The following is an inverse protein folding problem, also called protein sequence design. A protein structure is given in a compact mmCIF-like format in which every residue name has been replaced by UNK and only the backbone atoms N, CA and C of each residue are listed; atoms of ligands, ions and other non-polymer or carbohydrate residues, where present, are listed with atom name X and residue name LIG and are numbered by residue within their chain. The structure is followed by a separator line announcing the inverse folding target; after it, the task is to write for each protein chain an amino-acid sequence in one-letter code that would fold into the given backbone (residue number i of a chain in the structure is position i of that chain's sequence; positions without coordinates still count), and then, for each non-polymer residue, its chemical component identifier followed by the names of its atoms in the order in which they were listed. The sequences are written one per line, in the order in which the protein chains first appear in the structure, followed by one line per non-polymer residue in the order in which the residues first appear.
data_IF_753054061845
#
_entry.id   IF_753054061845
#
_cell.length_a   1.000
_cell.length_b   1.000
_cell.length_c   1.000
_cell.angle_alpha   90.00
_cell.angle_beta   90.00
_cell.angle_gamma   90.00
#
_symmetry.space_group_name_H-M   'P 1'
#
loop_
_entity.id
_entity.type
_entity.pdbx_description
1 polymer ?
#
# COMPACT_ATOMS: atom_id res chain seq x y z
N UNK A 1 36.52 -31.00 -4.67
CA UNK A 1 35.74 -30.00 -4.26
C UNK A 1 35.96 -28.80 -4.00
N UNK A 2 36.43 -28.01 -5.11
CA UNK A 2 36.49 -26.55 -5.35
C UNK A 2 35.78 -25.49 -6.67
N UNK A 3 34.59 -26.76 -7.27
CA UNK A 3 34.30 -25.99 -8.55
C UNK A 3 32.57 -25.96 -8.06
N UNK A 4 31.83 -26.41 -7.20
CA UNK A 4 30.10 -26.40 -6.95
C UNK A 4 29.98 -25.40 -6.19
N UNK A 5 30.66 -23.95 -6.14
CA UNK A 5 30.12 -22.85 -5.09
C UNK A 5 30.31 -21.67 -6.01
N UNK A 6 30.19 -21.40 -7.50
CA UNK A 6 30.23 -20.63 -8.24
C UNK A 6 29.61 -20.77 -9.21
N UNK A 7 29.17 -21.60 -9.57
CA UNK A 7 28.09 -21.59 -10.55
C UNK A 7 26.63 -21.64 -10.46
N UNK A 8 26.03 -21.84 -9.36
CA UNK A 8 24.89 -21.89 -8.89
C UNK A 8 23.75 -23.26 -9.51
N UNK A 9 24.73 -24.52 -10.26
CA UNK A 9 24.06 -25.66 -10.54
C UNK A 9 24.17 -26.20 -9.20
N UNK A 10 22.50 -27.33 -9.56
CA UNK A 10 21.54 -27.79 -8.51
C UNK A 10 22.37 -29.13 -7.86
N UNK A 11 22.26 -29.19 -6.55
CA UNK A 11 23.68 -29.63 -5.40
C UNK A 11 23.25 -31.90 -6.43
N UNK A 12 21.71 -32.35 -6.91
CA UNK A 12 22.15 -33.08 -7.34
C UNK A 12 22.71 -33.40 -8.84
N UNK A 13 22.93 -32.39 -9.44
CA UNK A 13 24.09 -33.04 -10.76
C UNK A 13 25.70 -33.16 -10.11
N UNK A 14 25.70 -32.91 -9.06
CA UNK A 14 27.05 -33.40 -8.40
C UNK A 14 27.54 -35.08 -8.31
N UNK A 15 26.09 -34.97 -7.74
CA UNK A 15 25.63 -36.66 -7.07
C UNK A 15 25.73 -37.23 -8.18
N UNK A 16 25.07 -37.07 -9.77
CA UNK A 16 24.75 -37.90 -10.44
C UNK A 16 26.18 -38.07 -11.79
N UNK A 17 26.88 -37.14 -11.03
CA UNK A 17 28.30 -37.08 -11.79
C UNK A 17 29.55 -38.15 -10.70
N UNK A 18 29.14 -37.93 -9.65
CA UNK A 18 30.16 -38.87 -8.50
C UNK A 18 29.39 -40.25 -8.91
N UNK A 19 28.45 -40.54 -9.10
CA UNK A 19 28.11 -41.67 -9.47
C UNK A 19 28.11 -42.23 -10.39
N UNK A 20 28.18 -41.69 -11.48
CA UNK A 20 28.64 -42.10 -12.86
C UNK A 20 30.24 -42.57 -13.16
N UNK A 21 30.97 -41.57 -12.61
CA UNK A 21 32.66 -41.68 -12.06
C UNK A 21 32.90 -42.84 -10.97
N UNK A 22 31.87 -43.02 -10.17
CA UNK A 22 32.13 -44.12 -9.22
C UNK A 22 32.06 -45.56 -9.85
N UNK A 23 31.15 -45.68 -10.69
CA UNK A 23 30.71 -47.12 -11.28
C UNK A 23 31.58 -47.07 -12.90
N UNK A 24 32.21 -46.31 -13.02
CA UNK A 24 33.53 -46.50 -14.23
C UNK A 24 34.69 -47.26 -13.31
N UNK A 25 35.03 -46.83 -12.05
CA UNK A 25 36.04 -47.11 -11.39
C UNK A 25 35.82 -48.29 -10.71
N UNK A 26 34.83 -48.60 -10.14
CA UNK A 26 34.46 -49.93 -9.72
C UNK A 26 34.00 -50.95 -11.03
N UNK A 27 34.31 -50.93 -12.45
CA UNK A 27 34.14 -51.57 -13.29
C UNK A 27 35.51 -51.60 -14.04
N UNK A 28 36.39 -51.08 -13.54
CA UNK A 28 37.32 -50.89 -13.63
C UNK A 28 39.04 -51.82 -12.67
N UNK A 29 38.08 -51.81 -11.83
CA UNK A 29 39.04 -52.65 -10.72
C UNK A 29 38.83 -54.05 -10.26
N UNK A 30 37.90 -54.96 -10.78
CA UNK A 30 37.52 -56.18 -11.28
C UNK A 30 38.13 -57.10 -11.67
N UNK A 31 39.31 -57.28 -12.53
CA UNK A 31 40.00 -58.00 -13.44
C UNK A 31 41.38 -58.06 -13.10
N UNK A 32 41.57 -58.26 -11.51
CA UNK A 32 43.04 -59.16 -11.69
C UNK A 32 42.95 -60.91 -11.34
N UNK A 33 43.73 -61.79 -11.91
CA UNK A 33 43.46 -63.23 -12.10
C UNK A 33 42.30 -63.76 -12.83
N UNK A 34 42.72 -64.50 -14.25
CA UNK A 34 42.07 -65.19 -14.42
C UNK A 34 42.28 -65.12 -16.38
N UNK A 35 43.19 -66.22 -16.26
CA UNK A 35 43.87 -66.66 -17.65
C UNK A 35 42.37 -67.13 -19.00
N UNK A 36 42.19 -66.50 -19.93
CA UNK A 36 41.35 -66.69 -20.97
C UNK A 36 40.91 -66.16 -22.27
N UNK A 37 41.78 -65.79 -23.15
CA UNK A 37 41.37 -64.86 -24.43
C UNK A 37 40.08 -65.14 -24.49
N UNK A 38 39.39 -64.06 -24.59
CA UNK A 38 38.43 -63.41 -25.78
C UNK A 38 38.40 -62.02 -25.54
N UNK A 39 38.31 -61.36 -26.90
CA UNK A 39 38.22 -59.85 -27.28
C UNK A 39 37.66 -59.02 -26.42
N UNK A 40 38.39 -57.85 -25.76
CA UNK A 40 37.92 -56.61 -25.31
C UNK A 40 36.96 -55.80 -25.79
N UNK A 41 35.75 -55.72 -25.53
CA UNK A 41 35.23 -54.82 -25.71
C UNK A 41 35.23 -53.69 -24.80
N UNK A 42 35.80 -52.84 -24.56
CA UNK A 42 36.31 -52.09 -23.61
C UNK A 42 35.69 -50.75 -24.12
N UNK A 43 34.42 -50.65 -23.51
CA UNK A 43 33.85 -48.68 -23.46
C UNK A 43 35.10 -48.02 -23.12
N UNK A 44 35.68 -47.26 -24.57
CA UNK A 44 36.72 -46.63 -24.37
C UNK A 44 36.23 -45.68 -23.50
N UNK A 45 37.36 -45.00 -22.40
CA UNK A 45 37.17 -43.82 -21.69
C UNK A 45 36.66 -42.54 -23.27
N UNK A 46 36.96 -42.90 -24.06
CA UNK A 46 36.40 -42.03 -24.92
C UNK A 46 34.94 -41.72 -25.70
N UNK A 47 34.66 -42.88 -25.17
CA UNK A 47 33.19 -43.30 -25.44
C UNK A 47 32.12 -42.47 -24.40
N UNK A 48 32.83 -42.62 -23.18
CA UNK A 48 32.10 -42.17 -21.83
C UNK A 48 31.80 -40.67 -22.01
N UNK A 49 33.12 -40.16 -21.92
CA UNK A 49 33.92 -38.71 -22.50
C UNK A 49 32.56 -37.82 -23.89
N UNK A 50 32.56 -38.70 -24.85
CA UNK A 50 31.93 -38.45 -25.78
C UNK A 50 30.59 -38.39 -25.60
N UNK A 51 29.25 -39.12 -24.63
CA UNK A 51 28.52 -39.35 -24.38
C UNK A 51 28.45 -38.20 -23.48
N UNK A 52 29.45 -37.83 -22.40
CA UNK A 52 29.03 -36.42 -21.47
C UNK A 52 29.12 -35.35 -22.07
N UNK A 53 29.97 -35.17 -22.67
CA UNK A 53 30.23 -33.89 -23.92
C UNK A 53 28.86 -33.77 -24.40
N UNK A 54 28.48 -35.26 -25.31
CA UNK A 54 27.14 -34.32 -26.18
C UNK A 54 25.70 -34.50 -25.32
N UNK A 55 25.98 -34.36 -23.90
CA UNK A 55 24.94 -34.44 -22.83
C UNK A 55 24.93 -32.90 -22.75
N UNK A 56 26.45 -32.59 -22.38
CA UNK A 56 26.25 -31.27 -21.65
C UNK A 56 26.40 -30.24 -22.78
N UNK A 57 26.55 -30.61 -24.36
CA UNK A 57 26.65 -29.69 -25.23
C UNK A 57 24.65 -29.98 -25.82
N UNK A 58 24.01 -30.74 -25.28
CA UNK A 58 23.08 -30.47 -25.52
C UNK A 58 22.00 -29.87 -24.14
N UNK A 59 22.49 -29.95 -23.30
CA UNK A 59 22.28 -29.08 -21.80
C UNK A 59 22.42 -27.61 -22.12
N UNK A 60 23.30 -27.12 -22.91
CA UNK A 60 24.38 -25.82 -23.48
C UNK A 60 23.33 -25.15 -24.45
N UNK A 61 22.85 -26.53 -25.24
CA UNK A 61 22.05 -25.84 -26.12
C UNK A 61 20.26 -25.73 -25.83
N UNK A 62 20.01 -26.03 -24.54
CA UNK A 62 19.01 -25.26 -23.97
C UNK A 62 19.12 -23.96 -23.95
N UNK A 63 18.27 -23.03 -24.29
CA UNK A 63 18.30 -21.62 -24.38
C UNK A 63 17.91 -21.33 -23.09
N UNK A 64 19.18 -20.77 -21.83
CA UNK A 64 18.34 -19.84 -21.21
C UNK A 64 17.38 -19.36 -20.52
N UNK A 65 17.11 -18.49 -21.59
CA UNK A 65 15.30 -18.23 -21.94
C UNK A 65 14.20 -19.46 -21.70
N UNK A 66 15.00 -20.27 -22.13
CA UNK A 66 13.40 -21.54 -22.16
C UNK A 66 13.67 -22.45 -20.44
N UNK A 67 14.75 -22.48 -19.89
CA UNK A 67 14.91 -22.79 -18.32
C UNK A 67 14.05 -21.31 -17.69
N UNK A 68 14.68 -20.17 -17.97
CA UNK A 68 13.93 -18.64 -17.19
C UNK A 68 12.56 -19.16 -17.60
N UNK A 69 11.68 -19.12 -18.60
CA UNK A 69 10.65 -19.22 -18.67
C UNK A 69 9.50 -20.29 -18.06
N UNK A 70 10.82 -21.45 -18.06
CA UNK A 70 9.65 -22.74 -17.34
C UNK A 70 9.46 -22.36 -15.91
N UNK A 71 10.82 -22.32 -15.26
CA UNK A 71 11.11 -21.47 -14.20
C UNK A 71 9.83 -20.70 -13.67
N UNK A 72 9.64 -19.42 -14.78
CA UNK A 72 8.53 -18.76 -14.27
C UNK A 72 6.85 -18.97 -14.52
N UNK A 73 6.83 -20.05 -15.30
CA UNK A 73 5.63 -20.56 -15.33
C UNK A 73 5.45 -21.57 -14.09
N UNK A 74 6.14 -23.02 -13.88
CA UNK A 74 5.88 -23.25 -12.23
C UNK A 74 5.90 -22.00 -11.16
N UNK A 75 6.76 -21.09 -11.40
CA UNK A 75 6.63 -20.02 -10.17
C UNK A 75 5.08 -19.38 -10.30
N UNK A 76 4.55 -19.10 -11.40
CA UNK A 76 3.33 -18.47 -11.61
C UNK A 76 2.12 -19.71 -11.46
N UNK A 77 2.42 -21.08 -11.66
CA UNK A 77 1.62 -21.78 -10.91
C UNK A 77 1.48 -22.00 -9.71
N UNK A 78 2.59 -22.11 -9.10
CA UNK A 78 2.59 -22.00 -7.65
C UNK A 78 2.00 -21.15 -6.87
N UNK A 79 2.73 -19.95 -6.92
CA UNK A 79 2.13 -18.36 -7.04
C UNK A 79 0.34 -18.62 -7.04
N UNK A 80 -0.42 -18.98 -8.10
CA UNK A 80 -1.82 -19.28 -8.01
C UNK A 80 -2.47 -19.88 -7.35
N UNK A 81 -1.62 -20.92 -6.61
CA UNK A 81 -2.44 -22.13 -6.61
C UNK A 81 -2.35 -21.75 -4.53
N UNK A 82 -1.14 -20.93 -4.75
CA UNK A 82 -0.96 -20.74 -2.83
C UNK A 82 -1.08 -19.19 -2.17
N UNK A 83 -1.41 -18.75 -3.36
CA UNK A 83 -2.15 -17.09 -3.47
C UNK A 83 -2.81 -16.85 -4.09
N UNK A 84 -4.10 -16.80 -4.15
CA UNK A 84 -5.43 -17.10 -5.37
C UNK A 84 -5.56 -15.67 -5.62
N UNK A 85 -5.06 -14.58 -5.04
CA UNK A 85 -5.34 -13.26 -4.88
C UNK A 85 -5.96 -12.68 -4.32
N UNK A 86 -6.38 -11.27 -3.86
CA UNK A 86 -6.60 -10.22 -3.35
C UNK A 86 -8.50 -10.74 -3.23
N UNK A 87 -8.97 -10.94 -4.02
CA UNK A 87 -10.43 -11.52 -4.72
C UNK A 87 -10.91 -12.04 -3.65
N UNK A 88 -9.87 -13.28 -3.59
CA UNK A 88 -10.54 -14.93 -2.77
C UNK A 88 -9.89 -14.58 -1.76
N UNK A 89 -8.67 -14.04 -1.23
CA UNK A 89 -8.89 -13.62 0.39
C UNK A 89 -10.26 -12.86 1.02
N UNK A 90 -10.56 -11.77 0.33
CA UNK A 90 -11.59 -10.73 0.63
C UNK A 90 -13.21 -12.07 0.57
N UNK A 91 -13.59 -13.20 -0.18
CA UNK A 91 -14.66 -13.63 -0.50
C UNK A 91 -14.70 -14.44 1.20
N UNK A 92 -13.25 -15.11 1.21
CA UNK A 92 -13.02 -16.08 2.03
C UNK A 92 -13.22 -15.40 3.55
N UNK A 93 -12.81 -14.16 3.88
CA UNK A 93 -12.27 -13.43 5.19
C UNK A 93 -13.94 -12.98 5.45
N UNK A 94 -14.78 -12.06 4.51
CA UNK A 94 -16.01 -11.89 4.57
C UNK A 94 -17.37 -12.97 3.95
N UNK A 95 -16.75 -14.39 3.59
CA UNK A 95 -17.96 -14.89 3.43
C UNK A 95 -18.81 -14.59 2.07
N UNK A 96 -18.46 -13.77 1.36
CA UNK A 96 -18.79 -13.38 0.31
C UNK A 96 -19.34 -14.82 -0.42
N UNK A 97 -20.84 -14.71 -0.56
CA UNK A 97 -21.18 -15.53 -1.35
C UNK A 97 -21.62 -15.39 -2.55
N UNK A 98 -21.00 -16.46 -3.62
CA UNK A 98 -21.34 -16.34 -5.26
C UNK A 98 -22.81 -16.22 -5.58
N UNK A 99 -23.01 -15.04 -6.59
CA UNK A 99 -24.40 -14.45 -6.53
C UNK A 99 -25.31 -15.85 -7.63
N UNK A 100 -26.32 -15.52 -7.87
CA UNK A 100 -27.29 -15.75 -8.69
C UNK A 100 -27.14 -16.21 -10.09
N UNK A 101 -27.54 -16.45 -10.81
CA UNK A 101 -27.06 -16.27 -12.37
C UNK A 101 -27.76 -14.87 -13.02
N UNK A 102 -28.68 -14.24 -12.12
CA UNK A 102 -29.88 -13.54 -12.45
C UNK A 102 -29.30 -12.06 -11.87
N UNK A 103 -28.58 -12.09 -10.96
CA UNK A 103 -28.33 -10.64 -10.51
C UNK A 103 -27.06 -10.25 -10.53
N UNK A 104 -27.15 -8.86 -10.67
CA UNK A 104 -25.83 -7.81 -10.65
C UNK A 104 -24.70 -8.42 -9.90
N UNK A 105 -23.57 -8.69 -10.35
CA UNK A 105 -22.27 -9.69 -9.71
C UNK A 105 -21.01 -8.56 -10.08
N UNK A 106 -19.93 -8.82 -9.24
CA UNK A 106 -18.91 -8.60 -9.23
C UNK A 106 -17.64 -9.70 -9.15
N UNK A 107 -17.31 -10.25 -10.43
CA UNK A 107 -16.72 -11.28 -10.81
C UNK A 107 -17.49 -12.46 -10.25
N UNK A 108 -18.83 -12.82 -10.34
CA UNK A 108 -19.62 -13.75 -9.75
C UNK A 108 -19.70 -13.75 -8.23
N UNK A 109 -19.40 -12.76 -7.47
CA UNK A 109 -20.18 -12.73 -6.26
C UNK A 109 -20.76 -11.25 -6.15
N UNK A 110 -21.89 -11.86 -5.21
CA UNK A 110 -22.96 -11.02 -4.60
C UNK A 110 -22.24 -9.40 -4.71
N UNK A 111 -23.11 -8.50 -5.16
CA UNK A 111 -22.63 -7.05 -4.85
C UNK A 111 -24.19 -6.24 -4.72
N UNK A 112 -23.86 -5.23 -3.61
CA UNK A 112 -25.20 -4.75 -3.15
C UNK A 112 -24.78 -3.33 -3.77
N UNK A 113 -25.67 -2.36 -3.84
CA UNK A 113 -25.53 -0.86 -3.63
C UNK A 113 -25.47 -0.42 -2.39
N UNK A 114 -25.62 -0.19 -1.12
CA UNK A 114 -25.91 0.00 0.04
C UNK A 114 -24.91 -0.80 0.67
N UNK A 115 -24.22 -0.55 2.09
CA UNK A 115 -23.88 -1.25 3.24
C UNK A 115 -24.83 -0.96 3.88
N UNK A 116 -24.78 -2.00 5.57
CA UNK A 116 -25.81 -2.33 6.20
C UNK A 116 -25.91 -1.27 7.18
N UNK A 117 -25.20 0.25 7.22
CA UNK A 117 -24.74 0.78 8.08
C UNK A 117 -25.74 1.90 9.33
N UNK A 118 -26.41 2.51 8.05
CA UNK A 118 -27.90 3.10 8.55
C UNK A 118 -28.90 1.54 9.18
N UNK A 119 -29.18 0.66 8.53
CA UNK A 119 -30.06 -0.05 9.04
C UNK A 119 -29.41 -1.08 10.83
N UNK A 120 -27.86 -1.20 10.77
CA UNK A 120 -27.50 -1.44 11.88
C UNK A 120 -27.44 -0.31 13.33
N UNK A 121 -27.28 0.81 12.48
CA UNK A 121 -26.78 1.78 13.57
C UNK A 121 -27.25 3.06 13.62
N UNK A 122 -28.35 3.37 12.95
CA UNK A 122 -28.82 4.04 12.34
C UNK A 122 -28.32 5.42 11.53
N UNK A 123 -28.82 6.51 11.92
CA UNK A 123 -27.92 7.98 11.96
C UNK A 123 -27.02 8.35 13.44
N UNK A 124 -26.16 7.31 13.42
CA UNK A 124 -25.41 7.86 14.72
C UNK A 124 -24.22 8.71 13.91
N UNK A 125 -24.26 9.70 13.97
CA UNK A 125 -23.65 10.68 13.89
C UNK A 125 -22.04 10.10 14.97
N UNK A 126 -21.00 10.22 13.92
CA UNK A 126 -19.91 9.64 14.78
C UNK A 126 -19.27 10.67 15.68
N UNK A 127 -18.97 10.31 16.94
CA UNK A 127 -18.87 11.58 17.81
C UNK A 127 -17.75 12.40 17.34
N UNK A 128 -16.39 12.11 16.17
CA UNK A 128 -15.86 13.02 15.75
C UNK A 128 -16.50 13.81 14.44
N UNK A 129 -17.33 13.37 13.64
CA UNK A 129 -18.23 13.64 12.58
C UNK A 129 -19.16 14.85 13.40
N UNK A 130 -19.88 15.28 14.49
CA UNK A 130 -20.78 15.83 15.28
C UNK A 130 -19.57 16.59 16.17
N UNK A 131 -18.47 16.51 16.26
CA UNK A 131 -17.65 17.67 16.66
C UNK A 131 -17.25 18.29 15.26
N UNK A 132 -16.62 17.90 14.95
CA UNK A 132 -16.65 18.33 13.28
C UNK A 132 -17.72 19.59 12.96
N UNK A 133 -18.47 18.95 12.97
CA UNK A 133 -19.93 19.92 12.32
C UNK A 133 -20.55 21.10 13.26
N UNK A 134 -19.91 20.82 14.66
CA UNK A 134 -20.24 22.39 15.49
C UNK A 134 -18.64 23.44 15.76
N UNK A 135 -17.97 22.89 14.97
CA UNK A 135 -16.55 23.50 14.82
C UNK A 135 -17.10 24.63 14.27
N UNK A 136 -16.84 25.61 14.56
CA UNK A 136 -16.43 27.47 14.26
C UNK A 136 -14.97 27.30 13.85
N UNK A 137 -14.95 27.39 11.93
CA UNK A 137 -13.42 27.62 11.66
C UNK A 137 -12.82 28.40 11.71
N UNK A 138 -13.45 29.34 11.72
CA UNK A 138 -12.92 31.35 12.21
C UNK A 138 -12.27 31.32 13.25
N UNK A 139 -13.05 30.45 14.27
CA UNK A 139 -12.43 30.55 15.68
C UNK A 139 -11.21 30.01 15.87
N UNK A 140 -10.82 28.72 15.00
CA UNK A 140 -9.68 27.97 15.02
C UNK A 140 -7.98 28.95 14.17
N UNK A 141 -8.54 29.45 12.86
CA UNK A 141 -8.08 30.88 12.31
C UNK A 141 -7.69 31.86 13.32
N UNK A 142 -8.41 32.76 14.02
CA UNK A 142 -8.57 33.16 14.23
C UNK A 142 -7.07 33.11 16.06
N UNK A 143 -7.37 31.63 16.47
CA UNK A 143 -6.64 31.45 17.45
C UNK A 143 -4.85 30.96 16.87
N UNK A 144 -4.48 30.90 15.71
CA UNK A 144 -3.43 31.01 14.79
C UNK A 144 -3.21 29.52 14.73
N UNK A 145 -4.38 27.95 14.60
CA UNK A 145 -4.34 26.89 14.94
C UNK A 145 -4.45 26.41 13.07
N UNK A 146 -5.35 27.49 12.75
CA UNK A 146 -5.52 26.95 11.27
C UNK A 146 -4.35 28.00 10.43
N UNK A 147 -4.00 27.91 9.13
CA UNK A 147 -3.31 28.32 8.08
C UNK A 147 -4.28 28.04 6.49
N UNK A 148 -4.86 28.63 5.67
CA UNK A 148 -5.25 28.36 4.22
C UNK A 148 -6.88 27.99 4.54
N UNK A 149 -7.36 27.57 3.45
CA UNK A 149 -8.83 27.29 3.33
C UNK A 149 -9.85 26.46 3.10
N UNK A 150 -9.96 24.99 4.05
CA UNK A 150 -10.15 23.94 3.72
C UNK A 150 -11.12 23.37 2.92
N UNK A 151 -11.58 23.25 1.80
CA UNK A 151 -11.75 22.55 0.67
C UNK A 151 -11.54 23.68 -0.86
N UNK A 152 -10.54 24.50 -0.40
CA UNK A 152 -9.96 25.27 -1.62
C UNK A 152 -9.07 24.46 -2.52
N UNK A 153 -9.67 25.43 -4.18
CA UNK A 153 -8.38 24.78 -4.87
C UNK A 153 -8.60 23.78 -5.70
N UNK A 154 -9.55 23.03 -5.59
CA UNK A 154 -10.28 21.73 -6.03
C UNK A 154 -11.10 21.90 -7.46
N UNK A 155 -10.78 23.39 -7.88
CA UNK A 155 -11.57 23.65 -8.97
C UNK A 155 -10.80 23.30 -9.90
N UNK A 156 -9.88 23.26 -10.37
CA UNK A 156 -9.03 22.76 -10.82
C UNK A 156 -8.16 21.04 -11.67
N UNK A 157 -9.16 20.47 -10.84
CA UNK A 157 -8.81 19.36 -10.43
C UNK A 157 -9.61 18.26 -11.03
N UNK A 158 -10.24 18.74 -12.58
CA UNK A 158 -10.59 17.93 -13.75
C UNK A 158 -11.95 17.04 -13.30
N UNK A 159 -12.60 17.00 -11.66
CA UNK A 159 -13.53 16.14 -11.66
C UNK A 159 -14.46 17.02 -11.56
N UNK A 160 -15.87 16.17 -11.34
CA UNK A 160 -16.91 16.31 -11.60
C UNK A 160 -17.94 17.11 -10.40
N UNK A 161 -19.16 17.70 -10.44
CA UNK A 161 -19.40 18.87 -9.17
C UNK A 161 -19.45 17.76 -8.34
N UNK A 162 -19.56 16.91 -8.31
CA UNK A 162 -19.82 15.83 -7.08
C UNK A 162 -18.45 15.38 -6.05
N UNK A 163 -17.57 15.12 -7.08
CA UNK A 163 -16.71 14.76 -6.41
C UNK A 163 -15.84 15.98 -5.90
N UNK A 164 -15.68 17.10 -6.62
CA UNK A 164 -15.59 18.60 -5.73
C UNK A 164 -16.14 18.84 -4.38
N UNK A 165 -17.43 18.74 -4.26
CA UNK A 165 -18.30 18.76 -3.68
C UNK A 165 -17.94 17.92 -2.44
N UNK A 166 -17.58 16.15 -2.40
CA UNK A 166 -17.49 15.28 -1.60
C UNK A 166 -15.48 15.80 -1.36
N UNK A 167 -14.77 16.21 -1.75
CA UNK A 167 -13.30 16.36 -1.15
C UNK A 167 -13.40 18.12 -0.31
N UNK A 168 -14.58 19.05 -0.77
CA UNK A 168 -14.36 20.30 0.11
C UNK A 168 -15.16 20.18 1.44
N UNK A 169 -16.05 18.88 1.55
CA UNK A 169 -16.73 18.28 2.58
C UNK A 169 -15.91 17.39 3.73
N UNK A 170 -14.86 16.68 2.65
CA UNK A 170 -13.69 16.03 3.69
C UNK A 170 -12.91 16.46 4.36
N UNK A 171 -12.29 17.77 3.53
CA UNK A 171 -11.28 18.49 4.18
C UNK A 171 -12.00 19.56 5.20
N UNK A 172 -13.06 19.69 5.03
CA UNK A 172 -13.77 20.70 6.28
C UNK A 172 -14.11 19.68 7.17
N UNK A 173 -14.38 18.84 7.21
CA UNK A 173 -14.73 17.72 8.55
C UNK A 173 -13.36 17.33 9.54
N UNK A 174 -12.29 17.20 8.59
CA UNK A 174 -11.19 17.17 8.79
C UNK A 174 -10.49 18.28 9.81
N UNK A 175 -10.63 19.36 8.84
CA UNK A 175 -10.53 20.42 9.84
C UNK A 175 -11.20 20.77 11.38
N UNK A 176 -12.58 20.46 10.84
CA UNK A 176 -13.34 20.26 12.34
C UNK A 176 -12.96 19.46 13.19
N UNK A 177 -12.86 18.32 12.74
CA UNK A 177 -11.72 17.55 14.04
C UNK A 177 -10.47 17.70 14.50
N UNK A 178 -9.95 18.37 13.71
CA UNK A 178 -8.49 18.70 14.21
C UNK A 178 -8.65 19.72 15.33
N UNK A 179 -10.00 21.44 14.46
CA UNK A 179 -9.98 21.99 15.70
C UNK A 179 -10.79 21.85 16.89
N UNK A 180 -11.69 20.56 16.80
CA UNK A 180 -12.13 20.23 17.92
C UNK A 180 -11.40 19.65 19.21
N UNK A 181 -10.34 18.92 18.67
CA UNK A 181 -9.70 18.25 19.60
C UNK A 181 -8.45 19.33 20.24
N UNK A 182 -8.11 20.33 19.46
CA UNK A 182 -7.55 21.24 19.59
C UNK A 182 -7.73 21.69 20.67
N UNK A 183 -9.49 22.15 20.71
CA UNK A 183 -9.62 23.08 21.64
C UNK A 183 -9.77 22.62 22.61
N UNK A 184 -10.16 21.35 23.07
CA UNK A 184 -9.92 20.79 24.14
C UNK A 184 -8.84 19.84 24.96
N UNK A 185 -7.45 20.57 24.04
CA UNK A 185 -6.53 20.69 24.81
C UNK A 185 -5.67 18.97 24.42
N UNK A 186 -6.48 18.47 23.52
CA UNK A 186 -6.00 17.11 23.67
C UNK A 186 -5.34 16.71 21.97
N UNK A 187 -5.18 18.12 21.52
CA UNK A 187 -3.85 18.00 20.25
C UNK A 187 -3.44 19.50 20.58
N UNK A 188 -1.95 19.34 19.85
CA UNK A 188 -0.80 20.50 20.49
C UNK A 188 -0.70 20.57 18.55
N UNK A 189 -1.54 20.87 17.90
CA UNK A 189 -1.12 20.94 16.31
C UNK A 189 -1.56 22.58 15.89
N UNK A 190 -1.16 22.73 14.82
CA UNK A 190 -0.89 24.09 13.46
C UNK A 190 -1.55 23.01 12.15
N UNK A 191 -2.48 23.57 11.99
CA UNK A 191 -2.93 23.23 10.62
C UNK A 191 -2.64 23.91 9.58
N UNK A 192 -2.38 23.13 8.46
CA UNK A 192 -1.90 24.31 7.12
C UNK A 192 -3.10 22.98 5.91
N UNK A 193 -3.68 24.03 5.38
CA UNK A 193 -4.91 23.38 4.19
C UNK A 193 -4.90 24.08 3.05
N UNK A 194 -4.73 23.21 1.91
CA UNK A 194 -5.16 23.01 0.74
C UNK A 194 -3.30 24.12 0.20
N UNK A 195 -2.65 22.85 0.42
CA UNK A 195 -0.82 23.32 -0.17
C UNK A 195 -0.97 22.79 -1.77
N UNK A 196 0.13 24.21 -2.02
CA UNK A 196 0.86 23.78 -3.50
C UNK A 196 1.93 21.89 -3.04
N UNK A 197 1.51 21.10 -3.98
CA UNK A 197 2.70 20.58 -4.22
C UNK A 197 4.11 21.51 -5.09
N UNK A 198 4.96 20.30 -5.27
CA UNK A 198 6.34 20.64 -5.51
C UNK A 198 6.66 19.46 -6.75
N UNK A 199 7.55 20.43 -7.58
CA UNK A 199 8.16 19.58 -8.70
C UNK A 199 10.07 19.54 -8.09
N UNK A 200 10.66 18.75 -8.81
CA UNK A 200 11.88 18.18 -8.30
C UNK A 200 12.98 19.36 -8.04
N UNK A 201 12.70 20.85 -8.53
CA UNK A 201 13.60 21.42 -8.32
C UNK A 201 13.04 22.32 -6.73
N UNK A 202 12.06 21.91 -6.34
CA UNK A 202 11.29 22.40 -5.13
C UNK A 202 10.21 23.82 -5.63
N UNK A 203 10.02 23.59 -7.22
CA UNK A 203 9.25 25.10 -7.12
C UNK A 203 7.61 24.29 -7.09
N UNK A 204 6.55 25.23 -6.85
CA UNK A 204 5.14 24.78 -6.64
C UNK A 204 4.91 24.20 -7.58
N UNK A 205 3.79 23.22 -7.46
CA UNK A 205 3.25 22.34 -8.51
C UNK A 205 1.77 22.55 -8.05
N UNK A 206 0.96 22.62 -9.37
CA UNK A 206 -0.78 22.55 -9.06
C UNK A 206 -1.44 21.10 -7.95
N UNK A 207 -0.01 20.03 -7.93
CA UNK A 207 -0.78 19.15 -6.88
C UNK A 207 -1.12 19.72 -5.67
N UNK A 208 -2.25 18.67 -5.47
CA UNK A 208 -3.30 19.07 -4.39
C UNK A 208 -2.46 18.15 -3.10
N UNK A 209 -2.16 19.08 -1.89
CA UNK A 209 -1.96 18.26 -0.55
C UNK A 209 -3.04 19.06 0.58
N UNK A 210 -3.98 18.11 1.28
CA UNK A 210 -5.20 18.63 1.50
C UNK A 210 -4.97 19.75 2.64
N UNK A 211 -4.13 18.92 3.38
CA UNK A 211 -3.62 19.02 5.04
C UNK A 211 -1.83 18.74 5.20
N UNK A 212 -1.43 19.91 5.90
CA UNK A 212 -0.55 19.63 7.08
C UNK A 212 -0.74 19.70 8.13
N UNK A 213 -0.20 18.84 9.40
CA UNK A 213 -0.53 19.36 10.31
C UNK A 213 0.70 19.15 11.10
N UNK A 214 0.99 20.34 11.98
CA UNK A 214 2.19 20.50 12.48
C UNK A 214 2.30 20.77 13.83
N UNK A 215 3.00 19.73 14.50
CA UNK A 215 3.38 19.80 15.96
C UNK A 215 5.03 20.10 16.11
N UNK A 216 5.35 19.75 17.38
CA UNK A 216 6.27 19.74 18.49
C UNK A 216 6.47 18.93 19.39
N UNK A 217 7.36 18.02 19.29
CA UNK A 217 7.32 17.48 20.68
C UNK A 217 8.25 17.78 22.07
N UNK A 218 8.35 17.78 23.36
CA UNK A 218 8.93 18.03 24.67
C UNK A 218 10.54 17.84 24.21
N UNK A 219 10.84 17.25 23.02
CA UNK A 219 12.35 17.31 22.99
C UNK A 219 12.33 18.57 21.77
N UNK A 220 11.52 18.94 21.50
CA UNK A 220 12.25 20.34 20.44
C UNK A 220 12.07 19.42 19.02
N UNK A 221 11.98 18.70 18.47
CA UNK A 221 12.03 18.32 17.06
C UNK A 221 10.38 18.41 16.89
N UNK A 222 10.22 18.54 15.53
CA UNK A 222 9.45 19.04 14.54
C UNK A 222 8.67 18.23 14.24
N UNK A 223 7.40 17.76 14.16
CA UNK A 223 6.76 16.57 13.48
C UNK A 223 5.58 17.24 12.49
N UNK A 224 5.63 16.52 11.45
CA UNK A 224 4.63 17.08 10.03
C UNK A 224 3.88 15.82 9.64
N UNK A 225 2.35 16.12 10.10
CA UNK A 225 1.49 15.01 9.33
C UNK A 225 0.88 15.92 7.80
N UNK A 226 1.67 14.90 6.66
CA UNK A 226 1.11 15.28 5.27
C UNK A 226 -0.20 14.44 5.41
N UNK A 227 -1.50 15.56 4.82
CA UNK A 227 -2.71 14.21 4.82
C UNK A 227 -3.32 14.75 3.63
N UNK A 228 -4.06 13.74 3.34
CA UNK A 228 -4.88 13.77 1.83
C UNK A 228 -6.57 13.06 2.70
N UNK A 229 -7.31 13.71 2.89
CA UNK A 229 -8.80 13.85 3.25
C UNK A 229 -9.83 12.93 2.40
N UNK A 230 -10.10 11.92 2.29
CA UNK A 230 -10.82 11.08 1.78
C UNK A 230 -12.79 11.08 2.75
N UNK A 231 -13.48 11.91 1.70
CA UNK A 231 -14.35 11.65 2.32
C UNK A 231 -15.52 10.30 1.32
N UNK A 232 -15.33 9.04 1.60
CA UNK A 232 -15.77 8.12 0.58
C UNK A 232 -16.70 7.57 1.37
N UNK A 233 -17.76 6.76 0.28
CA UNK A 233 -18.92 6.45 0.88
C UNK A 233 -18.64 5.14 1.85
N UNK A 234 -19.50 4.89 2.68
CA UNK A 234 -19.74 3.67 3.54
C UNK A 234 -19.32 4.34 5.05
N UNK A 235 -20.30 3.33 6.05
CA UNK A 235 -20.17 3.72 7.03
C UNK A 235 -19.88 2.54 8.46
N UNK A 236 -19.90 2.57 9.43
CA UNK A 236 -19.28 1.45 10.19
C UNK A 236 -19.21 -0.10 9.87
N UNK A 237 -19.73 -0.49 9.40
CA UNK A 237 -20.33 -2.04 8.55
C UNK A 237 -19.45 -1.96 6.90
N UNK A 238 -18.62 -0.78 6.29
CA UNK A 238 -18.23 -0.70 4.94
C UNK A 238 -16.46 -1.33 5.45
N UNK A 239 -15.74 -1.77 4.84
CA UNK A 239 -14.62 -2.37 4.94
C UNK A 239 -13.97 -2.18 3.21
N UNK A 240 -12.50 -1.20 3.31
CA UNK A 240 -12.38 -0.99 2.52
C UNK A 240 -10.72 -1.93 2.41
N UNK A 241 -10.54 -2.72 1.33
CA UNK A 241 -9.61 -3.65 0.95
C UNK A 241 -8.43 -3.08 -0.26
N UNK A 242 -7.45 -3.68 -0.40
CA UNK A 242 -6.26 -3.37 -1.10
C UNK A 242 -6.87 -4.79 -2.38
N UNK A 243 -7.29 -4.13 -3.53
CA UNK A 243 -6.91 -5.93 -4.48
C UNK A 243 -5.63 -5.60 -5.54
N UNK A 244 -5.14 -4.63 -5.33
CA UNK A 244 -3.49 -4.35 -5.69
C UNK A 244 -3.93 -3.42 -6.92
N UNK A 245 -2.47 -3.14 -7.60
CA UNK A 245 -2.75 -2.45 -8.74
C UNK A 245 -3.47 -1.25 -8.56
N UNK A 246 -2.72 -0.53 -7.76
CA UNK A 246 -3.14 0.89 -7.30
C UNK A 246 -4.75 0.62 -7.39
N UNK A 247 -5.46 -0.37 -7.10
CA UNK A 247 -7.01 -0.40 -6.94
C UNK A 247 -7.20 -0.93 -5.36
N UNK A 248 -8.51 -0.03 -4.94
CA UNK A 248 -9.46 -0.51 -3.76
C UNK A 248 -10.88 -1.26 -4.08
N UNK A 249 -10.90 -1.98 -2.88
CA UNK A 249 -12.59 -2.36 -2.61
C UNK A 249 -13.23 -2.37 -1.94
N UNK A 250 -14.66 -1.81 -1.98
CA UNK A 250 -15.62 -1.55 -0.58
C UNK A 250 -16.43 -3.02 -0.41
N UNK A 251 -16.51 -3.76 0.94
CA UNK A 251 -17.64 -5.01 1.35
C UNK A 251 -18.18 -4.23 2.39
N UNK A 252 -18.97 -4.95 2.73
CA UNK A 252 -20.42 -4.76 3.44
C UNK A 252 -20.10 -6.07 3.99
N UNK A 253 -19.50 -5.75 5.35
CA UNK A 253 -18.96 -6.73 6.26
C UNK A 253 -20.66 -8.22 7.05
N UNK A 254 -21.72 -6.86 7.20
CA UNK A 254 -23.08 -7.48 7.71
C UNK A 254 -23.57 -8.41 6.08
N UNK A 255 -23.23 -7.38 4.89
CA UNK A 255 -24.52 -8.29 4.09
C UNK A 255 -23.68 -9.22 3.25
N UNK A 256 -22.47 -9.89 3.74
CA UNK A 256 -21.75 -10.51 3.09
C UNK A 256 -21.58 -10.46 1.65
N UNK A 257 -21.09 -8.70 1.24
CA UNK A 257 -21.22 -8.43 -0.54
C UNK A 257 -20.30 -7.12 -0.56
N UNK A 258 -19.93 -7.34 -2.15
CA UNK A 258 -19.41 -6.31 -2.46
C UNK A 258 -20.32 -4.87 -2.26
N UNK A 259 -19.77 -3.37 -1.93
CA UNK A 259 -20.55 -2.29 -2.01
C UNK A 259 -20.35 -1.95 -3.02
N UNK A 260 -21.45 -1.58 -4.25
CA UNK A 260 -20.95 -0.25 -5.20
C UNK A 260 -20.94 1.34 -4.42
N UNK A 261 -19.95 1.74 -5.73
CA UNK A 261 -19.58 3.07 -5.77
C UNK A 261 -20.67 4.10 -6.31
N UNK A 262 -20.65 5.82 -5.89
CA UNK A 262 -22.02 6.59 -6.78
C UNK A 262 -21.61 6.02 -8.67
N UNK A 263 -20.50 5.43 -9.23
CA UNK A 263 -20.18 5.03 -10.29
C UNK A 263 -20.67 3.71 -10.61
N UNK A 264 -21.19 2.75 -9.74
CA UNK A 264 -22.07 1.61 -9.89
C UNK A 264 -20.63 0.86 -9.86
N UNK A 265 -19.51 0.72 -9.50
CA UNK A 265 -17.97 0.15 -9.25
C UNK A 265 -17.90 -0.56 -8.05
N UNK A 266 -17.81 -1.80 -7.90
CA UNK A 266 -17.09 -2.04 -6.39
C UNK A 266 -15.75 -1.47 -6.40
N UNK A 267 -14.51 -1.52 -7.15
CA UNK A 267 -13.21 -0.91 -6.82
C UNK A 267 -13.82 0.75 -7.50
N UNK A 268 -12.22 0.82 -6.99
CA UNK A 268 -11.78 2.18 -7.55
C UNK A 268 -10.43 2.51 -7.39
N UNK A 269 -9.70 3.71 -8.29
CA UNK A 269 -8.32 3.56 -7.98
C UNK A 269 -7.79 4.67 -7.79
N UNK A 270 -7.05 4.27 -6.86
CA UNK A 270 -6.01 5.54 -6.23
C UNK A 270 -5.40 6.00 -6.62
N UNK A 271 -4.97 6.94 -6.47
CA UNK A 271 -4.16 8.35 -6.93
C UNK A 271 -2.25 7.70 -6.69
N UNK A 272 -1.24 7.79 -7.20
CA UNK A 272 -0.15 7.85 -6.73
C UNK A 272 0.89 9.42 -6.37
N UNK A 273 0.12 10.38 -6.81
CA UNK A 273 -0.45 11.89 -6.36
C UNK A 273 0.38 12.27 -4.74
N UNK A 274 0.02 11.12 -3.84
CA UNK A 274 1.11 11.85 -2.52
C UNK A 274 1.99 10.91 -2.16
N UNK A 275 2.42 9.51 -2.89
CA UNK A 275 3.66 9.00 -3.29
C UNK A 275 4.86 10.12 -3.48
N UNK A 276 4.51 10.26 -5.02
CA UNK A 276 5.19 11.36 -5.30
C UNK A 276 5.27 12.61 -4.96
N UNK A 277 4.45 13.37 -3.83
CA UNK A 277 4.72 14.41 -3.37
C UNK A 277 5.57 13.95 -2.28
N UNK A 278 5.62 12.72 -1.39
CA UNK A 278 6.39 12.92 -0.48
C UNK A 278 8.32 12.73 -1.25
N UNK A 279 8.56 12.08 -2.29
CA UNK A 279 9.16 12.23 -3.32
C UNK A 279 9.96 13.42 -3.28
N UNK A 280 9.00 14.25 -3.60
CA UNK A 280 9.42 16.06 -3.74
C UNK A 280 9.45 16.88 -2.56
N UNK A 281 9.01 16.75 -1.87
CA UNK A 281 8.95 17.40 -0.69
C UNK A 281 9.93 16.90 0.19
N UNK A 282 10.42 15.47 0.79
CA UNK A 282 11.50 15.42 1.10
C UNK A 282 12.69 15.79 1.55
N UNK A 283 13.34 16.22 0.36
CA UNK A 283 14.45 17.18 0.16
C UNK A 283 14.77 18.52 1.10
N UNK A 284 13.55 18.94 1.15
CA UNK A 284 12.76 20.19 2.25
C UNK A 284 12.75 20.05 2.97
N UNK A 285 12.13 19.48 3.74
CA UNK A 285 12.30 18.52 5.00
C UNK A 285 12.91 18.26 5.66
N UNK A 286 13.71 17.72 4.71
CA UNK A 286 15.22 17.09 5.58
C UNK A 286 15.84 18.67 5.76
N UNK A 287 16.44 19.09 4.68
CA UNK A 287 16.75 20.48 5.12
C UNK A 287 16.45 21.33 6.78
N UNK A 288 15.26 21.24 6.70
CA UNK A 288 14.62 21.97 8.05
C UNK A 288 14.28 20.78 9.45
N UNK A 289 15.18 19.60 8.99
CA UNK A 289 15.05 18.63 10.19
C UNK A 289 13.63 18.44 10.75
N UNK A 290 12.82 18.60 9.83
CA UNK A 290 11.45 18.31 10.25
C UNK A 290 10.77 16.45 10.05
N UNK A 291 10.80 15.99 11.09
CA UNK A 291 10.09 14.23 11.22
C UNK A 291 8.89 14.36 10.32
N UNK A 292 8.40 13.58 9.38
CA UNK A 292 7.30 14.08 8.45
C UNK A 292 6.84 12.51 8.09
N UNK A 293 5.66 12.32 8.44
CA UNK A 293 4.50 10.98 8.04
C UNK A 293 3.64 11.47 6.69
N UNK A 294 3.74 10.84 6.41
CA UNK A 294 2.45 10.34 4.98
C UNK A 294 1.49 9.57 5.31
N UNK A 295 0.01 10.29 5.47
CA UNK A 295 -0.95 9.44 5.66
C UNK A 295 -2.39 9.58 4.62
N UNK A 296 -3.42 8.67 4.22
CA UNK A 296 -4.67 9.30 3.50
C UNK A 296 -5.53 9.02 4.81
N UNK A 297 -6.26 9.80 5.44
CA UNK A 297 -7.09 10.06 6.26
C UNK A 297 -8.66 9.82 5.60
N UNK A 298 -9.44 9.02 5.65
CA UNK A 298 -10.85 8.67 5.57
C UNK A 298 -11.44 9.18 6.90
N UNK A 299 -12.34 10.51 6.69
CA UNK A 299 -13.07 10.87 7.40
C UNK A 299 -14.67 10.51 7.22
N UNK A 300 -14.88 10.38 9.22
CA UNK A 300 -16.33 9.88 8.81
C UNK A 300 -17.18 10.47 8.17
N UNK A 301 -18.99 9.86 7.95
CA UNK A 301 -19.98 10.54 7.78
C UNK A 301 -21.10 10.12 8.80
N UNK A 302 -22.36 10.73 8.23
CA UNK A 302 -23.02 10.16 9.44
C UNK A 302 -23.45 9.13 9.79
N UNK A 303 -22.75 7.97 9.38
CA UNK A 303 -23.07 6.47 9.26
C UNK A 303 -21.87 6.04 9.96
N UNK A 304 -20.48 6.90 10.14
CA UNK A 304 -19.32 6.81 10.66
C UNK A 304 -18.67 6.84 9.90
N UNK A 305 -17.11 5.93 10.49
CA UNK A 305 -16.15 6.04 9.72
C UNK A 305 -15.87 4.11 9.17
N UNK A 306 -15.81 4.15 7.74
CA UNK A 306 -15.23 2.83 6.98
C UNK A 306 -14.32 2.13 7.69
N UNK A 307 -14.20 0.99 8.12
CA UNK A 307 -12.94 0.31 8.25
C UNK A 307 -11.84 0.21 7.04
N UNK A 308 -10.62 0.95 7.16
CA UNK A 308 -9.56 0.83 7.01
C UNK A 308 -8.69 0.39 7.11
N UNK A 309 -8.55 -0.40 8.29
CA UNK A 309 -7.26 -1.23 9.45
C UNK A 309 -6.48 -1.65 8.09
N UNK A 310 -5.14 -1.76 7.76
CA UNK A 310 -4.49 -2.64 7.26
C UNK A 310 -4.28 -2.22 5.56
N UNK A 311 -5.14 -1.05 5.28
CA UNK A 311 -5.74 -0.24 4.17
C UNK A 311 -4.08 0.12 3.74
N UNK A 312 -3.45 0.30 2.44
CA UNK A 312 -2.65 0.69 1.58
C UNK A 312 -3.39 1.81 0.59
N UNK A 313 -2.71 2.93 0.17
CA UNK A 313 -3.07 3.49 -1.08
C UNK A 313 -2.02 3.74 -2.09
N UNK A 314 -2.33 3.31 -3.27
CA UNK A 314 -1.35 4.01 -4.40
C UNK A 314 -0.42 2.45 -4.19
N UNK A 315 -0.98 1.42 -3.70
CA UNK A 315 -0.22 0.17 -3.37
C UNK A 315 -0.22 -0.85 -4.39
N UNK A 316 0.74 -1.46 -4.87
CA UNK A 316 0.58 -2.26 -5.29
C UNK A 316 1.01 -4.16 -4.32
N UNK A 317 0.57 -5.30 -4.97
CA UNK A 317 0.91 -6.36 -4.04
C UNK A 317 2.01 -7.19 -4.44
N UNK A 318 2.83 -7.31 -3.18
CA UNK A 318 3.90 -7.88 -3.25
C UNK A 318 3.75 -9.13 -2.33
N UNK A 319 4.18 -10.49 -3.05
CA UNK A 319 3.84 -11.76 -2.63
C UNK A 319 5.07 -12.33 -2.51
N UNK A 320 5.79 -12.97 -1.42
CA UNK A 320 7.01 -13.44 -0.85
C UNK A 320 6.39 -15.18 -0.30
N UNK A 321 7.52 -15.89 -0.65
CA UNK A 321 7.14 -17.48 -0.13
C UNK A 321 8.02 -16.83 1.72
N UNK A 322 6.44 -17.27 2.60
CA UNK A 322 7.25 -17.50 3.91
C UNK A 322 6.66 -18.75 4.78
N UNK A 323 7.28 -19.47 4.91
CA UNK A 323 7.38 -20.64 5.84
C UNK A 323 6.38 -20.25 7.29
N UNK A 324 6.20 -19.54 7.65
CA UNK A 324 5.75 -19.27 9.10
C UNK A 324 3.98 -18.76 8.73
N UNK A 325 3.61 -18.51 7.40
CA UNK A 325 2.29 -18.22 6.71
C UNK A 325 1.33 -19.62 6.79
N UNK A 326 -0.02 -19.46 6.98
CA UNK A 326 -0.60 -20.32 6.86
C UNK A 326 -1.06 -21.04 5.52
N UNK A 327 -0.88 -19.59 4.58
CA UNK A 327 -0.65 -19.58 3.01
C UNK A 327 0.55 -20.68 2.43
N UNK A 328 2.01 -20.43 3.11
CA UNK A 328 3.28 -20.33 3.12
C UNK A 328 3.61 -19.19 2.19
N UNK A 329 3.07 -18.24 2.10
CA UNK A 329 2.86 -17.25 1.49
C UNK A 329 2.93 -15.95 2.40
N UNK A 330 3.33 -14.62 2.24
CA UNK A 330 3.15 -13.66 2.68
C UNK A 330 2.94 -12.24 1.82
N UNK A 331 1.59 -11.35 1.55
CA UNK A 331 1.47 -10.72 0.94
C UNK A 331 1.79 -9.04 1.52
N UNK A 332 2.55 -8.61 0.86
CA UNK A 332 3.15 -6.67 1.42
C UNK A 332 2.03 -6.24 0.67
N UNK A 333 1.29 -4.58 0.92
CA UNK A 333 1.17 -3.66 0.39
C UNK A 333 1.92 -2.82 0.65
N UNK A 334 2.57 -2.04 -0.37
CA UNK A 334 3.52 -0.89 0.03
C UNK A 334 2.82 -0.03 -0.89
N UNK A 335 2.20 1.27 -0.16
CA UNK A 335 2.15 2.66 -0.62
C UNK A 335 2.27 3.54 0.60
N UNK A 336 1.22 4.59 0.55
CA UNK A 336 1.13 5.51 1.68
C UNK A 336 -0.32 4.56 2.65
N UNK A 337 0.18 4.92 3.69
CA UNK A 337 -1.14 3.39 4.68
C UNK A 337 -2.14 4.96 4.80
N UNK A 338 -3.98 4.05 4.85
CA UNK A 338 -4.53 4.90 5.40
C UNK A 338 -4.92 4.84 6.61
N UNK A 339 -5.75 5.72 7.32
CA UNK A 339 -6.52 5.79 8.45
C UNK A 339 -7.69 6.41 8.73
N UNK A 340 -8.07 5.88 9.42
CA UNK A 340 -9.47 7.32 9.33
C UNK A 340 -8.96 8.00 11.15
N UNK A 341 -10.05 9.15 10.81
CA UNK A 341 -9.52 10.33 11.54
C UNK A 341 -9.42 10.21 13.07
N UNK A 342 -10.15 9.38 13.24
CA UNK A 342 -9.99 8.93 14.74
C UNK A 342 -8.23 8.18 15.32
N UNK A 343 -8.23 7.26 14.43
CA UNK A 343 -6.64 6.82 14.62
C UNK A 343 -5.60 7.92 14.25
N UNK A 344 -5.92 8.58 13.47
CA UNK A 344 -5.14 9.77 12.98
C UNK A 344 -4.70 10.69 14.67
N UNK A 345 -5.86 11.24 14.95
CA UNK A 345 -5.93 11.69 15.98
C UNK A 345 -5.31 11.32 17.37
N UNK A 346 -5.39 9.67 17.44
CA UNK A 346 -4.62 8.74 18.36
C UNK A 346 -3.42 8.65 18.19
N UNK A 347 -2.80 9.04 16.94
CA UNK A 347 -1.46 8.78 16.61
C UNK A 347 -0.60 10.33 17.38
N UNK A 348 -1.48 11.34 16.78
CA UNK A 348 -0.77 12.42 17.37
C UNK A 348 -0.83 12.82 18.60
N UNK A 349 -1.88 12.72 18.89
CA UNK A 349 -2.53 12.75 20.83
C UNK A 349 -1.15 12.20 21.47
N UNK A 350 -1.18 10.79 21.53
CA UNK A 350 -0.27 9.64 22.12
C UNK A 350 1.34 10.51 21.78
N UNK A 351 1.74 11.66 20.88
CA UNK A 351 2.92 11.82 20.95
C UNK A 351 3.48 12.87 21.84
N UNK A 352 1.75 13.09 22.92
CA UNK A 352 2.09 14.31 24.11
C UNK A 352 3.09 15.35 23.30
N UNK A 353 2.66 16.07 22.56
CA UNK A 353 3.31 17.44 21.88
C UNK A 353 2.80 18.75 22.76
N UNK A 354 4.17 19.26 22.64
CA UNK A 354 3.98 20.50 23.38
C UNK A 354 3.21 21.73 22.82
N UNK A 355 2.53 22.54 23.64
CA UNK A 355 2.21 23.93 23.08
C UNK A 355 2.75 24.12 21.76
N UNK A 356 1.86 24.90 20.98
CA UNK A 356 1.80 25.63 19.47
C UNK A 356 2.61 26.34 19.67
N UNK A 357 2.29 26.96 20.82
CA UNK A 357 3.31 28.41 21.15
C UNK A 357 4.14 28.65 20.64
N UNK A 358 5.00 27.15 21.37
CA UNK A 358 6.58 26.59 21.40
C UNK A 358 6.92 26.47 20.10
N UNK A 359 6.09 26.42 18.79
CA UNK A 359 6.60 25.70 17.27
C UNK A 359 7.54 27.02 16.73
N UNK A 360 8.24 27.07 16.12
CA UNK A 360 9.23 28.30 15.40
C UNK A 360 8.67 28.66 14.22
N UNK A 361 8.51 30.02 14.42
CA UNK A 361 8.08 31.26 13.17
C UNK A 361 8.20 31.00 12.26
N UNK A 362 9.65 30.44 11.78
CA UNK A 362 10.39 30.01 10.41
C UNK A 362 9.78 28.70 9.51
N UNK A 363 9.59 27.75 10.54
CA UNK A 363 8.79 26.52 10.74
C UNK A 363 7.31 27.11 10.20
N UNK A 364 6.13 27.73 10.77
CA UNK A 364 5.21 28.41 10.45
C UNK A 364 5.44 29.07 9.25
N UNK A 365 6.22 30.29 8.88
CA UNK A 365 6.53 30.78 7.77
C UNK A 365 6.73 29.92 6.26
N UNK A 366 7.30 28.39 7.09
CA UNK A 366 8.19 27.79 5.53
C UNK A 366 6.56 27.00 4.99
N UNK A 367 5.68 26.85 5.77
CA UNK A 367 4.55 25.97 5.73
C UNK A 367 3.74 26.90 4.99
N UNK A 368 3.25 28.31 5.33
CA UNK A 368 3.12 29.52 4.93
C UNK A 368 2.91 29.60 3.56
N UNK A 369 4.33 29.43 3.12
CA UNK A 369 4.56 29.86 1.81
C UNK A 369 4.06 29.20 0.91
N UNK A 370 3.63 28.02 0.84
CA UNK A 370 2.82 26.84 0.36
C UNK A 370 1.48 26.43 0.32
N UNK A 371 1.14 27.20 1.02
CA UNK A 371 -0.24 27.60 1.64
C UNK A 371 -1.14 27.99 -0.33
N UNK A 372 -1.98 27.57 -0.20
CA UNK A 372 -3.02 28.32 -1.76
C UNK A 372 -3.67 29.01 -1.27
N UNK A 373 -3.99 30.39 -1.19
CA UNK A 373 -4.84 31.27 -1.17
C UNK A 373 -5.67 31.81 -2.15
N UNK A 374 -7.43 31.84 -2.08
CA UNK A 374 -8.21 32.13 -2.66
C UNK A 374 -7.90 33.94 -3.01
N UNK A 375 -7.84 33.97 -4.43
CA UNK A 375 -7.46 35.20 -4.92
C UNK A 375 -8.36 35.95 -4.08
N UNK A 376 -7.34 37.41 -3.46
CA UNK A 376 -8.19 38.70 -2.75
C UNK A 376 -8.13 38.46 -0.68
N UNK A 377 -7.51 36.91 -0.97
CA UNK A 377 -7.57 36.40 1.14
C UNK A 377 -6.18 37.29 1.22
N UNK A 378 -5.93 37.64 1.89
CA UNK A 378 -4.69 38.71 2.83
C UNK A 378 -3.88 37.68 3.20
N UNK A 379 -2.77 37.23 3.12
CA UNK A 379 -1.49 36.71 3.41
C UNK A 379 -1.49 37.41 5.20
N UNK A 380 -1.79 36.98 6.23
CA UNK A 380 -2.07 37.43 7.69
C UNK A 380 -0.97 36.17 8.41
#
# INVERSE_FOLDING_TARGET
MLIAVVSGIPSWYAVLFDFLYFVSIANGASTGNGSGENTLYTSKPDTVIACALIITLLLLLIPWHTATACRRHTDAAWLNKHDPGPLHDAVTEYGIEPAPPDEMTYQGYHMVTQDASKELYGTSLGVAYHAAMGMNLGEAHYRGQLYGFPGSGLEHSGYDRRGISSGMLGEKILAGIIAAFNKNGNLNVIGFYSLYGLDRNGRRTNADIDCVLLGMDYEGRLHAWFVDAKYYKGGKDTKYICMGNSTIARISKSRHAFVTGPDGRVTLATSSNMLHQQSMWEPLLREHNIDAQWVICFVPGPEGTPDVSNLQWAADRHVRYDPDSPSGTSAEYQGIPVVSASRLVGIIHAMHLADTAYIPDDAIKLFKRYVKWPHGSRRH
#
